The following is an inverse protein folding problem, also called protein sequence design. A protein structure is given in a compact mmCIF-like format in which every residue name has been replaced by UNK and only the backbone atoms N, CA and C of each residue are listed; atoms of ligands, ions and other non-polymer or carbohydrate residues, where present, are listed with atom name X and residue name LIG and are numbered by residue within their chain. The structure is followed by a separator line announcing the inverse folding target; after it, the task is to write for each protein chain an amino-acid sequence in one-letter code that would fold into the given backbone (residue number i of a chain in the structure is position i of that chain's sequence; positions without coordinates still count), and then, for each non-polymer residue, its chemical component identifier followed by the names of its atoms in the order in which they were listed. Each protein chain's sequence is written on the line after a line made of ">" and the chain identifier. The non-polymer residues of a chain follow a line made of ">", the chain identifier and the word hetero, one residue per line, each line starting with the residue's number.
data_IF_658347473617
#
_entry.id   IF_658347473617
#
_cell.length_a   1.000
_cell.length_b   1.000
_cell.length_c   1.000
_cell.angle_alpha   90.00
_cell.angle_beta   90.00
_cell.angle_gamma   90.00
#
_symmetry.space_group_name_H-M   'P 1'
#
loop_
_entity.id
_entity.type
_entity.pdbx_description
1 polymer ?
#
# COMPACT_ATOMS: atom_id res chain seq x y z
N UNK A 1 -7.33 7.78 -32.61
CA UNK A 1 -5.91 6.98 -33.03
C UNK A 1 -4.91 7.00 -32.55
N UNK A 2 -4.80 6.11 -31.51
CA UNK A 2 -3.72 5.83 -30.55
C UNK A 2 -2.90 4.37 -30.86
N UNK A 3 -1.94 4.31 -31.55
CA UNK A 3 -1.43 3.05 -31.83
C UNK A 3 -0.54 2.84 -30.63
N UNK A 4 -1.19 1.16 -29.87
CA UNK A 4 -0.86 0.48 -29.09
C UNK A 4 0.95 0.47 -28.82
N UNK A 5 0.82 -0.22 -27.15
CA UNK A 5 1.22 -1.13 -27.31
C UNK A 5 0.39 -2.25 -26.31
N UNK A 6 -0.37 -3.42 -26.47
CA UNK A 6 -0.39 -4.28 -25.53
C UNK A 6 0.89 -4.88 -24.79
N UNK A 7 0.76 -4.96 -23.89
CA UNK A 7 1.63 -5.43 -22.88
C UNK A 7 0.47 -6.71 -22.54
N UNK A 8 0.44 -7.93 -23.44
CA UNK A 8 0.09 -9.47 -22.79
C UNK A 8 0.92 -9.64 -21.83
N UNK A 9 0.66 -10.15 -20.58
CA UNK A 9 1.60 -10.71 -19.38
C UNK A 9 1.87 -12.48 -20.22
N UNK A 10 2.98 -12.37 -20.34
CA UNK A 10 3.03 -13.89 -20.34
C UNK A 10 3.07 -14.64 -19.05
N UNK A 11 2.45 -15.61 -18.74
CA UNK A 11 2.41 -16.35 -17.69
C UNK A 11 3.79 -17.63 -17.68
N UNK A 12 4.50 -16.49 -16.72
CA UNK A 12 6.02 -17.22 -17.01
C UNK A 12 6.92 -16.36 -15.48
N UNK A 13 6.45 -17.70 -14.87
CA UNK A 13 7.48 -17.95 -13.48
C UNK A 13 6.95 -17.63 -12.25
N UNK A 14 6.39 -17.84 -11.28
CA UNK A 14 6.51 -17.82 -9.89
C UNK A 14 8.12 -17.47 -9.41
N UNK A 15 8.22 -16.19 -9.31
CA UNK A 15 9.67 -15.68 -8.75
C UNK A 15 9.93 -14.67 -9.48
N UNK A 16 9.44 -13.21 -9.31
CA UNK A 16 10.29 -12.27 -9.81
C UNK A 16 9.63 -10.92 -9.78
N UNK A 17 7.82 -10.76 -9.50
CA UNK A 17 7.66 -9.47 -9.72
C UNK A 17 7.78 -8.85 -8.13
N UNK A 18 8.21 -7.68 -8.32
CA UNK A 18 8.45 -6.60 -7.32
C UNK A 18 7.07 -6.39 -6.76
N UNK A 19 7.25 -6.06 -5.32
CA UNK A 19 5.61 -6.02 -4.80
C UNK A 19 5.03 -4.85 -5.45
N UNK A 20 5.93 -3.51 -6.10
CA UNK A 20 5.38 -2.28 -6.63
C UNK A 20 4.34 -2.65 -8.10
N UNK A 21 5.03 -3.80 -8.89
CA UNK A 21 4.63 -3.64 -9.83
C UNK A 21 3.49 -5.03 -9.52
N UNK A 22 3.07 -5.80 -9.07
CA UNK A 22 1.87 -6.42 -8.32
C UNK A 22 0.69 -5.18 -7.95
N UNK A 23 1.34 -4.59 -7.25
CA UNK A 23 0.56 -3.39 -6.97
C UNK A 23 -0.18 -2.32 -7.97
N UNK A 24 0.80 -1.93 -8.79
CA UNK A 24 0.39 -0.88 -9.87
C UNK A 24 -0.56 -1.79 -11.04
N UNK A 25 -0.39 -2.90 -10.86
CA UNK A 25 -0.61 -3.60 -11.92
C UNK A 25 -2.38 -3.52 -11.61
N UNK A 26 -2.44 -4.13 -10.32
CA UNK A 26 -3.77 -4.47 -9.39
C UNK A 26 -4.64 -2.70 -9.36
N UNK A 27 -4.27 -1.92 -9.07
CA UNK A 27 -4.01 -0.21 -9.18
C UNK A 27 -4.51 0.25 -10.65
N UNK A 28 -4.03 0.06 -11.92
CA UNK A 28 -4.41 -0.17 -13.18
C UNK A 28 -5.13 -0.48 -13.85
N UNK A 29 -5.33 -1.78 -13.32
CA UNK A 29 -6.98 -2.46 -13.65
C UNK A 29 -7.92 -1.82 -12.74
N UNK A 30 -7.81 -1.55 -11.92
CA UNK A 30 -8.31 -0.67 -11.18
C UNK A 30 -8.83 1.11 -11.70
N UNK A 31 -7.90 1.75 -12.23
CA UNK A 31 -8.09 3.01 -12.42
C UNK A 31 -9.29 2.73 -13.91
N UNK A 32 -9.27 2.01 -14.40
CA UNK A 32 -10.21 1.61 -15.74
C UNK A 32 -11.30 1.41 -14.77
N UNK A 33 -11.77 1.02 -13.89
CA UNK A 33 -13.07 0.62 -12.91
C UNK A 33 -13.97 2.28 -12.48
N UNK A 34 -12.99 2.66 -12.21
CA UNK A 34 -12.89 4.30 -11.04
C UNK A 34 -13.12 3.61 -9.17
N UNK A 35 -13.04 2.26 -9.39
CA UNK A 35 -13.70 2.07 -8.08
C UNK A 35 -12.40 2.01 -6.95
N UNK A 36 -12.40 3.13 -6.07
CA UNK A 36 -11.69 3.17 -5.06
C UNK A 36 -11.68 2.53 -3.82
N UNK A 37 -12.48 2.14 -3.20
CA UNK A 37 -12.70 1.30 -2.07
C UNK A 37 -12.18 -0.15 -2.69
N UNK A 38 -12.61 -0.86 -3.86
CA UNK A 38 -11.48 -1.72 -3.78
C UNK A 38 -10.07 -1.55 -4.15
N UNK A 39 -9.63 -0.63 -4.74
CA UNK A 39 -8.00 -0.30 -4.24
C UNK A 39 -7.53 -0.59 -2.78
N UNK A 40 -8.55 -0.11 -1.78
CA UNK A 40 -7.90 -0.04 -0.46
C UNK A 40 -8.02 -1.73 0.33
N UNK A 41 -8.64 -2.03 -0.47
CA UNK A 41 -8.96 -3.66 0.02
C UNK A 41 -8.15 -4.47 -0.80
N UNK A 42 -7.73 -4.11 -1.64
CA UNK A 42 -6.54 -4.97 -2.77
C UNK A 42 -5.39 -4.52 -1.98
N UNK A 43 -4.92 -2.91 -0.69
CA UNK A 43 -3.68 -2.86 -0.21
C UNK A 43 -3.81 -3.90 1.31
N UNK A 44 -5.07 -3.54 1.46
CA UNK A 44 -5.32 -4.62 3.03
C UNK A 44 -4.73 -6.01 2.85
N UNK A 45 -5.64 -6.76 1.86
CA UNK A 45 -5.20 -7.85 1.63
C UNK A 45 -4.39 -8.32 1.04
N UNK A 46 -3.35 -7.57 0.72
CA UNK A 46 -1.69 -7.78 0.74
C UNK A 46 -1.10 -7.89 1.62
N UNK A 47 -1.03 -6.60 2.12
CA UNK A 47 -0.61 -6.35 3.69
C UNK A 47 -0.72 -7.54 4.63
N UNK A 48 -2.10 -7.63 4.63
CA UNK A 48 -2.57 -9.18 5.71
C UNK A 48 -1.90 -10.41 5.15
N UNK A 49 -1.82 -10.87 3.99
CA UNK A 49 -0.66 -11.82 3.44
C UNK A 49 0.81 -11.72 3.38
N UNK A 50 1.27 -10.54 3.62
CA UNK A 50 2.49 -10.21 3.94
C UNK A 50 2.81 -10.52 5.40
N UNK A 51 1.80 -10.27 6.03
CA UNK A 51 1.95 -10.58 7.61
C UNK A 51 1.83 -11.67 8.15
N UNK A 52 0.71 -12.48 7.36
CA UNK A 52 0.63 -13.71 7.61
C UNK A 52 1.53 -15.04 7.20
N UNK A 53 1.63 -14.90 5.64
CA UNK A 53 2.62 -15.88 5.26
C UNK A 53 3.89 -15.62 5.10
N UNK A 54 4.37 -14.49 5.39
CA UNK A 54 5.92 -14.36 5.19
C UNK A 54 6.57 -13.87 6.49
N UNK A 55 6.00 -14.28 7.82
CA UNK A 55 7.16 -14.92 8.86
C UNK A 55 7.61 -13.53 9.82
N UNK A 56 7.25 -12.39 9.40
CA UNK A 56 8.04 -11.30 10.21
C UNK A 56 8.93 -10.63 8.89
N UNK A 57 8.49 -10.82 8.05
CA UNK A 57 9.07 -9.88 7.09
C UNK A 57 8.27 -8.26 6.98
N UNK A 58 8.86 -7.68 8.34
CA UNK A 58 8.45 -6.47 8.49
C UNK A 58 8.77 -5.15 7.84
N UNK A 59 10.14 -5.08 6.95
CA UNK A 59 10.72 -3.80 6.19
C UNK A 59 9.41 -3.96 4.58
N UNK A 60 9.23 -5.19 4.20
CA UNK A 60 7.82 -5.42 3.00
C UNK A 60 6.40 -5.02 3.63
N UNK A 61 6.12 -5.24 4.91
CA UNK A 61 4.86 -4.68 5.26
C UNK A 61 5.49 -3.02 5.29
N UNK A 62 6.34 -2.61 6.40
CA UNK A 62 6.52 -1.03 5.89
C UNK A 62 6.74 -0.05 4.66
N UNK A 63 7.34 -1.15 3.61
CA UNK A 63 7.33 -0.48 1.82
C UNK A 63 5.90 -0.28 1.83
N UNK A 64 5.01 -1.56 2.00
CA UNK A 64 3.41 -1.69 1.57
C UNK A 64 2.85 -0.40 2.40
N UNK A 65 2.69 -0.13 3.23
CA UNK A 65 2.46 1.25 3.99
C UNK A 65 2.60 2.47 3.09
N UNK A 66 3.99 2.80 2.85
CA UNK A 66 4.59 4.14 2.45
C UNK A 66 3.91 4.01 1.11
N UNK A 67 3.69 3.12 0.40
CA UNK A 67 2.88 3.08 -0.84
C UNK A 67 1.87 3.38 -0.15
N UNK A 68 0.81 2.66 0.16
CA UNK A 68 -0.44 3.14 0.83
C UNK A 68 -0.49 4.39 0.52
N UNK A 69 0.44 4.92 1.50
CA UNK A 69 0.15 6.47 2.05
C UNK A 69 0.36 7.27 0.89
N UNK A 70 1.39 6.80 -0.15
CA UNK A 70 1.90 7.68 -1.09
C UNK A 70 0.56 8.07 -2.36
N UNK A 71 -0.38 6.71 -2.24
CA UNK A 71 -0.95 7.09 -2.98
C UNK A 71 -2.86 7.56 -2.48
N UNK A 72 -2.44 7.14 -1.08
CA UNK A 72 -4.09 7.57 -0.42
C UNK A 72 -3.50 8.11 1.01
N UNK A 73 -2.87 9.49 0.90
CA UNK A 73 -2.65 10.16 1.81
C UNK A 73 -3.76 10.56 3.40
N UNK A 74 -4.94 11.23 2.51
CA UNK A 74 -6.46 11.23 3.15
C UNK A 74 -6.52 9.96 4.34
N UNK A 75 -6.12 8.50 3.87
CA UNK A 75 -6.45 7.59 4.57
C UNK A 75 -6.10 7.45 6.00
N UNK A 76 -6.83 8.02 6.88
CA UNK A 76 -6.75 7.72 8.61
C UNK A 76 -6.65 6.57 8.80
N UNK A 77 -7.13 5.66 8.35
CA UNK A 77 -7.43 4.06 8.70
C UNK A 77 -6.17 3.73 8.30
N UNK A 78 -5.25 3.91 7.08
CA UNK A 78 -3.59 3.70 6.79
C UNK A 78 -2.59 4.31 8.07
N UNK A 79 -2.87 5.26 8.37
CA UNK A 79 -2.14 5.71 9.20
C UNK A 79 -2.05 5.03 10.20
N UNK A 80 -3.58 4.94 11.07
CA UNK A 80 -3.88 4.36 12.18
C UNK A 80 -2.93 3.05 12.39
N UNK A 81 -3.11 2.30 11.09
CA UNK A 81 -2.66 0.51 11.26
C UNK A 81 -1.45 0.38 10.87
N UNK A 82 -0.47 1.75 9.99
CA UNK A 82 1.13 1.60 9.94
C UNK A 82 1.49 1.94 11.54
N UNK A 83 1.27 2.93 12.36
CA UNK A 83 1.38 3.13 13.47
C UNK A 83 1.37 2.01 14.47
N UNK A 84 0.09 1.33 14.52
CA UNK A 84 -0.15 0.11 15.07
C UNK A 84 0.79 -1.30 15.05
N UNK A 85 1.28 -1.42 13.64
CA UNK A 85 2.49 -2.25 13.80
C UNK A 85 3.38 -2.34 14.27
N UNK A 86 3.91 -0.48 13.73
CA UNK A 86 5.21 0.12 14.65
C UNK A 86 5.16 -0.22 16.08
N UNK A 87 3.98 -0.19 16.63
CA UNK A 87 3.49 -0.01 18.10
C UNK A 87 3.65 -1.73 18.90
N UNK A 88 3.44 -2.97 17.71
CA UNK A 88 3.35 -4.18 17.96
C UNK A 88 5.20 -4.45 18.28
N UNK A 89 5.97 -4.00 16.99
CA UNK A 89 7.49 -3.85 16.94
C UNK A 89 7.97 -3.36 18.14
N UNK A 90 7.47 -2.90 19.24
CA UNK A 90 7.58 -1.95 19.90
C UNK A 90 8.67 -0.86 19.58
N UNK A 91 8.82 -0.47 18.48
CA UNK A 91 9.23 1.04 17.77
C UNK A 91 8.47 2.31 17.75
N UNK A 92 8.07 2.53 18.99
CA UNK A 92 7.10 3.75 19.32
C UNK A 92 7.73 5.43 19.03
N UNK A 93 8.71 5.08 19.08
CA UNK A 93 9.43 6.62 18.26
C UNK A 93 8.96 6.84 16.82
N UNK A 94 8.64 5.51 15.73
CA UNK A 94 8.45 5.41 14.49
C UNK A 94 6.80 5.85 14.59
N UNK A 95 6.43 4.88 15.73
CA UNK A 95 4.77 5.04 15.41
C UNK A 95 4.25 6.80 15.67
N UNK A 96 5.28 7.50 16.66
CA UNK A 96 5.47 9.04 16.58
C UNK A 96 5.20 9.55 15.49
N UNK A 97 6.74 9.52 14.60
CA UNK A 97 6.83 9.95 13.84
C UNK A 97 6.19 9.89 12.50
N UNK A 98 5.46 8.61 12.88
CA UNK A 98 4.09 8.25 11.35
C UNK A 98 2.95 8.93 11.83
N UNK A 99 2.86 9.35 13.30
CA UNK A 99 1.24 10.01 13.47
C UNK A 99 1.51 11.89 13.29
N UNK A 100 2.87 12.23 13.81
CA UNK A 100 3.33 13.79 13.42
C UNK A 100 3.04 13.76 11.68
N UNK A 101 4.07 13.45 10.79
CA UNK A 101 3.45 12.87 9.37
C UNK A 101 2.45 13.15 8.82
N UNK A 102 1.27 12.14 9.63
CA UNK A 102 -0.03 12.18 8.93
C UNK A 102 -0.66 13.54 9.43
N UNK A 103 -0.62 14.34 10.71
CA UNK A 103 -1.14 15.40 11.33
C UNK A 103 0.04 16.81 9.89
N UNK A 104 0.51 16.78 9.61
CA UNK A 104 1.41 17.57 8.82
C UNK A 104 0.71 17.49 7.32
N UNK A 105 -0.05 16.08 6.88
CA UNK A 105 -0.59 16.34 5.79
C UNK A 105 -2.11 17.47 5.80
N UNK A 106 -1.70 18.29 4.56
CA UNK A 106 -2.66 19.36 4.92
C UNK A 106 -3.95 18.72 4.06
N UNK A 107 -4.20 17.34 3.49
CA UNK A 107 -5.43 16.56 3.35
C UNK A 107 -6.15 16.18 4.52
N UNK A 108 -5.68 16.00 5.35
CA UNK A 108 -6.00 15.57 7.04
C UNK A 108 -7.26 16.88 7.67
N UNK A 109 -6.51 17.94 7.25
CA UNK A 109 -7.40 19.18 7.78
C UNK A 109 -8.42 19.58 7.21
N UNK A 110 -8.87 19.43 6.34
CA UNK A 110 -10.51 19.97 6.37
C UNK A 110 -11.68 19.39 6.40
N UNK A 111 -12.60 20.43 7.01
CA UNK A 111 -13.99 20.26 8.28
C UNK A 111 -14.70 20.04 6.92
#
# INVERSE_FOLDING_TARGET
>A
MVIRKGLRMPLLGIGGFSMKMKINYALYEEIKTEDVERTRDIFKNYIEIEIELQLGNIDRCRKLYELYLEWFPENCYAWNKYAELERYLAETELARTIFELAISQPTLDMP
#
